data_IF_040082992813
#
_entry.id   IF_040082992813
#
_cell.length_a   1.000
_cell.length_b   1.000
_cell.length_c   1.000
_cell.angle_alpha   90.00
_cell.angle_beta   90.00
_cell.angle_gamma   90.00
#
_symmetry.space_group_name_H-M   'P 1'
#
loop_
_entity.id
_entity.type
_entity.pdbx_description
1 polymer ?
#
# COMPACT_ATOMS: atom_id res chain seq x y z
N UNK A 1 35.27 18.74 -6.83
CA UNK A 1 34.47 18.08 -7.79
C UNK A 1 33.98 16.79 -7.43
N UNK A 2 35.18 16.07 -6.82
CA UNK A 2 34.96 14.41 -6.60
C UNK A 2 33.93 14.12 -5.35
N UNK A 3 34.28 15.01 -3.94
CA UNK A 3 33.38 14.80 -2.89
C UNK A 3 31.77 15.49 -3.29
N UNK A 4 31.63 16.56 -4.63
CA UNK A 4 30.33 16.94 -4.42
C UNK A 4 29.84 16.02 -4.74
N UNK A 5 30.53 15.04 -5.81
CA UNK A 5 29.57 13.65 -6.17
C UNK A 5 29.09 12.96 -5.83
N UNK A 6 30.14 12.54 -4.71
CA UNK A 6 29.60 11.37 -3.41
C UNK A 6 28.36 11.72 -2.60
N UNK A 7 28.34 13.00 -2.35
CA UNK A 7 27.00 13.42 -1.53
C UNK A 7 25.62 13.38 -2.05
N UNK A 8 25.86 13.69 -3.59
CA UNK A 8 24.59 13.80 -4.27
C UNK A 8 24.18 12.19 -4.54
N UNK A 9 25.56 11.43 -4.95
CA UNK A 9 25.20 9.71 -4.78
C UNK A 9 24.32 9.16 -3.70
N UNK A 10 25.33 9.74 -2.43
CA UNK A 10 24.89 9.04 -0.84
C UNK A 10 23.59 9.49 -1.12
N UNK A 11 23.03 10.73 -1.19
CA UNK A 11 21.72 11.46 -1.54
C UNK A 11 20.47 10.21 -2.46
N UNK A 12 20.83 9.92 -3.62
CA UNK A 12 20.30 9.25 -4.12
C UNK A 12 20.14 7.92 -3.59
N UNK A 13 21.47 7.40 -3.01
CA UNK A 13 21.58 5.67 -2.05
C UNK A 13 20.52 6.00 -1.03
N UNK A 14 19.98 6.78 -0.50
CA UNK A 14 18.98 7.00 0.72
C UNK A 14 17.85 6.52 0.44
N UNK A 15 17.52 7.06 -0.80
CA UNK A 15 16.44 7.04 -2.10
C UNK A 15 15.95 5.53 -2.48
N UNK A 16 17.24 4.89 -1.98
CA UNK A 16 17.31 3.49 -2.48
C UNK A 16 17.36 2.43 -1.39
N UNK A 17 17.61 2.81 0.12
CA UNK A 17 17.28 2.09 1.42
C UNK A 17 16.12 1.63 1.83
N UNK A 18 15.14 2.60 0.96
CA UNK A 18 13.44 2.23 0.49
C UNK A 18 12.95 1.16 0.61
N UNK A 19 13.70 0.37 -0.12
CA UNK A 19 13.47 -1.06 -0.68
C UNK A 19 13.97 -2.01 -0.53
N UNK A 20 15.05 -2.06 0.90
CA UNK A 20 15.45 -2.97 1.53
C UNK A 20 14.98 -3.76 2.51
N UNK A 21 13.54 -4.52 2.91
CA UNK A 21 13.61 -5.03 4.18
C UNK A 21 14.61 -6.09 4.41
N UNK A 22 15.00 -5.62 5.48
CA UNK A 22 15.87 -6.67 6.56
C UNK A 22 14.84 -6.38 7.40
N UNK A 23 14.21 -7.97 7.21
CA UNK A 23 13.52 -8.52 8.62
C UNK A 23 14.35 -8.26 10.23
N UNK A 24 13.54 -7.55 11.01
CA UNK A 24 14.85 -7.70 12.17
C UNK A 24 13.77 -8.79 12.64
N UNK A 25 14.64 -9.43 13.79
CA UNK A 25 14.10 -10.33 14.86
C UNK A 25 12.69 -10.09 15.72
N UNK A 26 12.39 -8.19 15.71
CA UNK A 26 11.06 -8.09 16.70
C UNK A 26 10.24 -8.15 15.63
N UNK A 27 10.66 -7.38 14.22
CA UNK A 27 9.69 -8.04 13.02
C UNK A 27 8.64 -9.31 13.10
N UNK A 28 9.60 -10.60 13.41
CA UNK A 28 9.41 -11.43 13.47
C UNK A 28 8.19 -12.13 14.30
N UNK A 29 8.62 -11.21 15.49
CA UNK A 29 7.18 -11.76 17.16
C UNK A 29 6.14 -11.41 16.36
N UNK A 30 6.29 -9.80 15.98
CA UNK A 30 5.01 -8.71 15.36
C UNK A 30 3.75 -9.77 14.60
N UNK A 31 4.98 -10.19 13.50
CA UNK A 31 4.20 -11.44 12.10
C UNK A 31 3.25 -12.21 13.14
N UNK A 32 4.20 -13.18 14.00
CA UNK A 32 3.48 -14.50 14.81
C UNK A 32 2.70 -13.76 15.78
N UNK A 33 2.01 -13.03 16.37
CA UNK A 33 1.20 -12.09 17.20
C UNK A 33 -0.14 -11.87 15.67
N UNK A 34 0.60 -11.03 14.92
CA UNK A 34 -0.55 -10.80 13.94
C UNK A 34 -1.71 -12.10 13.52
N UNK A 35 -0.73 -13.33 12.86
CA UNK A 35 -1.17 -14.31 12.47
C UNK A 35 -2.18 -14.92 13.47
N UNK A 36 -1.74 -15.04 14.62
CA UNK A 36 -2.20 -15.90 16.05
C UNK A 36 -3.23 -15.09 15.74
N UNK A 37 -3.54 -13.36 15.93
CA UNK A 37 -5.07 -12.84 16.48
C UNK A 37 -5.40 -12.94 15.28
N UNK A 38 -5.17 -13.27 14.20
CA UNK A 38 -6.14 -13.64 12.87
C UNK A 38 -6.95 -15.19 13.02
N UNK A 39 -6.41 -16.05 13.48
CA UNK A 39 -6.64 -17.16 13.61
C UNK A 39 -7.70 -17.20 14.94
N UNK A 40 -7.24 -16.40 15.91
CA UNK A 40 -8.57 -16.44 17.14
C UNK A 40 -9.58 -15.82 16.80
N UNK A 41 -9.61 -14.45 15.91
CA UNK A 41 -10.90 -13.72 15.52
C UNK A 41 -11.92 -14.99 14.26
N UNK A 42 -10.63 -16.03 13.54
CA UNK A 42 -11.63 -16.52 12.57
C UNK A 42 -12.23 -17.86 13.35
N UNK A 43 -11.42 -18.35 14.73
CA UNK A 43 -12.31 -19.50 15.45
C UNK A 43 -13.39 -18.41 16.31
N UNK A 44 -13.47 -17.45 16.76
CA UNK A 44 -14.57 -16.65 17.46
C UNK A 44 -15.32 -16.89 16.43
N UNK A 45 -15.06 -16.12 15.83
CA UNK A 45 -16.33 -15.94 14.11
C UNK A 45 -17.08 -17.10 13.85
N UNK A 46 -16.45 -17.72 13.92
CA UNK A 46 -16.93 -19.27 13.47
C UNK A 46 -17.35 -20.36 14.28
N UNK A 47 -17.32 -19.92 15.55
CA UNK A 47 -18.04 -20.38 16.93
C UNK A 47 -19.18 -19.57 16.49
N UNK A 48 -19.51 -18.45 16.80
CA UNK A 48 -20.42 -17.27 16.73
C UNK A 48 -21.71 -18.06 15.85
N UNK A 49 -21.13 -17.97 14.58
CA UNK A 49 -21.88 -18.41 13.25
C UNK A 49 -22.85 -19.98 13.25
N UNK A 50 -21.59 -20.59 14.38
CA UNK A 50 -22.51 -21.96 14.40
C UNK A 50 -23.57 -22.00 15.38
N UNK A 51 -23.46 -21.16 16.15
CA UNK A 51 -24.24 -20.84 17.51
C UNK A 51 -25.82 -19.95 17.21
N UNK A 52 -25.38 -18.93 15.98
CA UNK A 52 -26.83 -18.49 15.27
C UNK A 52 -27.18 -19.26 14.29
N UNK A 53 -26.17 -20.01 13.59
CA UNK A 53 -27.12 -20.87 12.11
C UNK A 53 -27.72 -22.13 13.16
N UNK A 54 -27.37 -22.83 14.21
CA UNK A 54 -28.31 -23.55 14.91
C UNK A 54 -30.10 -22.71 15.07
N UNK A 55 -29.89 -21.13 15.03
CA UNK A 55 -31.41 -20.68 15.46
C UNK A 55 -31.77 -20.14 14.27
N UNK A 56 -31.02 -20.32 13.06
CA UNK A 56 -31.74 -20.36 11.73
C UNK A 56 -32.39 -20.95 11.41
N UNK A 57 -33.65 -21.05 10.70
CA UNK A 57 -34.33 -21.99 9.87
C UNK A 57 -33.29 -22.72 8.51
N UNK A 58 -34.08 -23.77 8.34
CA UNK A 58 -33.36 -24.32 7.24
C UNK A 58 -33.98 -23.62 5.63
N UNK A 59 -33.54 -23.67 4.60
CA UNK A 59 -33.73 -23.02 3.91
C UNK A 59 -33.53 -23.87 2.40
N UNK A 60 -34.53 -23.92 1.84
CA UNK A 60 -34.53 -25.12 0.72
C UNK A 60 -33.96 -24.50 -0.56
N UNK A 61 -33.71 -22.87 -0.92
CA UNK A 61 -33.70 -22.50 -2.14
C UNK A 61 -32.53 -21.56 -2.04
N UNK A 62 -31.49 -21.36 -3.52
CA UNK A 62 -29.99 -20.66 -2.66
C UNK A 62 -30.74 -19.25 -3.14
N UNK A 63 -31.37 -18.40 -4.29
CA UNK A 63 -31.86 -17.31 -4.08
C UNK A 63 -32.63 -16.62 -3.01
N UNK A 64 -33.26 -17.74 -2.75
CA UNK A 64 -34.20 -17.04 -1.36
C UNK A 64 -33.16 -17.16 0.29
N UNK A 65 -31.80 -18.09 0.19
CA UNK A 65 -30.60 -17.76 0.78
C UNK A 65 -29.73 -16.88 0.64
N UNK A 66 -29.89 -16.12 -0.65
CA UNK A 66 -29.00 -15.17 -1.05
C UNK A 66 -29.56 -13.81 -0.95
N UNK A 67 -31.19 -13.68 -0.42
CA UNK A 67 -31.71 -12.79 -0.36
C UNK A 67 -31.70 -12.35 1.33
N UNK A 68 -31.67 -13.36 2.13
CA UNK A 68 -31.87 -13.36 3.77
C UNK A 68 -30.48 -13.23 3.24
N UNK A 69 -29.10 -13.34 3.83
CA UNK A 69 -28.41 -12.92 3.67
C UNK A 69 -27.91 -11.59 3.25
N UNK A 70 -28.18 -11.27 2.15
CA UNK A 70 -27.72 -9.48 1.56
C UNK A 70 -28.75 -8.62 2.69
N UNK A 71 -30.13 -9.11 3.24
CA UNK A 71 -30.83 -8.13 3.56
C UNK A 71 -30.11 -8.21 5.21
N UNK A 72 -29.73 -9.43 5.93
CA UNK A 72 -28.47 -9.04 6.71
C UNK A 72 -27.62 -8.56 7.03
N UNK A 73 -26.66 -8.83 6.02
CA UNK A 73 -25.61 -7.48 5.46
C UNK A 73 -26.06 -6.23 5.83
N UNK A 74 -26.88 -6.02 4.97
CA UNK A 74 -27.58 -4.78 4.68
C UNK A 74 -28.13 -3.95 6.13
N UNK A 75 -28.24 -4.84 6.57
CA UNK A 75 -28.96 -3.98 8.08
C UNK A 75 -27.64 -4.51 9.49
N UNK A 76 -26.68 -4.96 8.95
CA UNK A 76 -24.93 -4.98 9.81
C UNK A 76 -25.22 -6.08 10.79
N UNK A 77 -25.99 -7.38 10.30
CA UNK A 77 -26.54 -8.33 11.18
C UNK A 77 -25.53 -9.57 10.59
N UNK A 78 -24.03 -9.01 10.83
CA UNK A 78 -23.05 -10.17 10.49
C UNK A 78 -23.04 -11.98 11.26
N UNK A 79 -23.01 -11.82 12.06
CA UNK A 79 -22.93 -12.83 12.61
C UNK A 79 -24.28 -13.57 12.13
N UNK A 80 -25.54 -13.18 12.29
CA UNK A 80 -26.62 -13.61 11.93
C UNK A 80 -26.74 -14.13 10.05
N UNK A 81 -26.23 -12.86 9.27
CA UNK A 81 -25.72 -13.45 7.74
C UNK A 81 -24.93 -14.35 7.76
N UNK A 82 -23.70 -14.88 8.05
CA UNK A 82 -22.75 -15.80 8.10
C UNK A 82 -23.57 -17.45 8.82
N UNK A 83 -24.43 -17.07 9.87
CA UNK A 83 -24.96 -17.70 10.47
C UNK A 83 -25.95 -19.43 9.54
N UNK A 84 -26.54 -18.31 8.84
CA UNK A 84 -27.83 -18.51 8.02
C UNK A 84 -27.22 -19.42 6.48
N UNK A 85 -25.47 -18.89 6.57
CA UNK A 85 -25.23 -19.45 5.15
C UNK A 85 -24.20 -21.06 5.96
N UNK A 86 -23.74 -21.03 6.97
CA UNK A 86 -23.53 -22.50 7.99
C UNK A 86 -23.99 -23.27 8.25
N UNK A 87 -25.29 -22.66 8.45
CA UNK A 87 -27.04 -23.80 8.59
C UNK A 87 -26.95 -24.54 7.57
N UNK A 88 -27.11 -23.58 6.15
CA UNK A 88 -28.07 -23.74 4.95
C UNK A 88 -26.49 -24.29 3.70
N UNK A 89 -25.52 -25.12 4.39
CA UNK A 89 -24.34 -25.96 3.61
C UNK A 89 -24.84 -26.46 2.92
N UNK A 90 -25.93 -27.45 2.82
CA UNK A 90 -26.34 -28.57 1.77
C UNK A 90 -26.65 -27.78 0.99
N UNK A 91 -27.27 -26.68 0.73
CA UNK A 91 -27.63 -25.90 -0.36
C UNK A 91 -26.99 -25.61 -1.59
N UNK A 92 -25.73 -25.40 -1.15
CA UNK A 92 -24.42 -25.19 -2.09
C UNK A 92 -24.41 -26.07 -3.37
N UNK A 93 -24.12 -25.52 -4.31
CA UNK A 93 -23.80 -26.61 -5.56
C UNK A 93 -23.15 -27.44 -5.61
N UNK A 94 -22.61 -28.42 -5.93
CA UNK A 94 -21.42 -28.89 -5.80
C UNK A 94 -20.79 -28.48 -7.44
N UNK A 95 -20.98 -27.54 -8.33
CA UNK A 95 -20.58 -27.04 -9.30
C UNK A 95 -19.85 -25.60 -8.89
N UNK A 96 -18.37 -25.82 -8.67
CA UNK A 96 -17.75 -24.57 -8.77
C UNK A 96 -17.92 -23.41 -9.16
N UNK A 97 -18.41 -23.59 -10.05
CA UNK A 97 -18.45 -22.38 -10.89
C UNK A 97 -19.60 -21.71 -11.08
N UNK A 98 -20.58 -22.02 -10.25
CA UNK A 98 -21.85 -21.61 -10.06
C UNK A 98 -21.94 -19.99 -9.15
N UNK A 99 -22.96 -19.22 -10.05
CA UNK A 99 -22.23 -17.65 -9.85
C UNK A 99 -22.82 -17.46 -8.29
N UNK A 100 -23.49 -17.92 -7.75
CA UNK A 100 -24.14 -17.68 -6.30
C UNK A 100 -23.20 -17.75 -5.49
N UNK A 101 -22.36 -19.24 -5.24
CA UNK A 101 -21.21 -19.42 -4.72
C UNK A 101 -20.36 -18.73 -4.61
N UNK A 102 -19.62 -18.77 -6.18
CA UNK A 102 -18.64 -17.66 -6.43
C UNK A 102 -18.82 -16.06 -5.68
N UNK A 103 -20.13 -15.38 -5.70
CA UNK A 103 -20.77 -14.24 -5.11
C UNK A 103 -20.15 -14.44 -3.49
N UNK A 104 -21.02 -15.78 -2.81
CA UNK A 104 -20.73 -16.16 -1.47
C UNK A 104 -19.32 -15.67 -1.05
N UNK A 105 -18.12 -16.64 -2.00
CA UNK A 105 -17.50 -16.38 -1.56
C UNK A 105 -16.45 -15.39 -1.65
N UNK A 106 -16.69 -14.44 -2.37
CA UNK A 106 -16.23 -13.16 -2.55
C UNK A 106 -16.58 -12.35 -1.40
N UNK A 107 -17.82 -12.10 -1.33
CA UNK A 107 -18.73 -11.60 -0.01
C UNK A 107 -17.79 -12.06 1.22
N UNK A 108 -17.80 -13.12 1.66
CA UNK A 108 -17.08 -13.21 2.80
C UNK A 108 -15.91 -13.18 2.98
N UNK A 109 -14.92 -13.34 1.46
CA UNK A 109 -13.54 -12.95 1.78
C UNK A 109 -13.41 -11.22 1.48
N UNK A 110 -14.12 -10.37 1.42
CA UNK A 110 -14.06 -9.02 1.41
C UNK A 110 -14.23 -8.90 3.07
N UNK A 111 -15.00 -9.45 3.80
CA UNK A 111 -14.95 -9.42 5.57
C UNK A 111 -13.76 -10.21 6.13
N UNK A 112 -12.93 -10.61 5.60
CA UNK A 112 -11.66 -11.40 5.92
C UNK A 112 -12.62 -12.67 6.59
N UNK A 113 -13.84 -13.37 6.33
CA UNK A 113 -14.33 -14.23 6.93
C UNK A 113 -14.05 -16.01 6.21
N UNK A 114 -12.48 -15.92 6.55
CA UNK A 114 -11.51 -17.04 5.58
C UNK A 114 -12.24 -18.27 6.01
N UNK A 115 -12.43 -18.49 7.13
CA UNK A 115 -12.58 -19.81 7.47
C UNK A 115 -14.07 -20.25 7.34
N UNK A 116 -14.68 -19.59 7.09
CA UNK A 116 -16.48 -20.25 6.33
C UNK A 116 -16.35 -20.26 4.87
N UNK A 117 -15.16 -19.21 3.83
CA UNK A 117 -15.42 -19.34 2.69
C UNK A 117 -14.23 -20.66 2.59
N UNK A 118 -13.24 -20.96 3.12
CA UNK A 118 -12.81 -22.35 3.07
C UNK A 118 -13.52 -23.62 3.42
N UNK A 119 -14.57 -23.43 4.32
CA UNK A 119 -15.50 -24.30 4.75
C UNK A 119 -16.58 -24.87 3.10
N UNK A 120 -16.68 -23.66 3.31
CA UNK A 120 -17.70 -23.92 0.92
C UNK A 120 -17.13 -24.57 0.41
N UNK A 121 -15.84 -23.80 0.09
CA UNK A 121 -14.68 -24.04 -1.03
C UNK A 121 -14.07 -25.99 -0.44
N UNK A 122 -14.10 -26.28 0.66
CA UNK A 122 -13.63 -27.49 0.65
C UNK A 122 -14.89 -28.63 1.29
N UNK A 123 -16.18 -28.67 1.11
CA UNK A 123 -17.56 -28.48 0.87
C UNK A 123 -17.93 -29.80 -0.65
N UNK A 124 -17.82 -28.25 -1.72
CA UNK A 124 -17.55 -28.12 -3.00
C UNK A 124 -16.18 -29.28 -3.43
N UNK A 125 -15.46 -29.24 -3.17
CA UNK A 125 -13.75 -29.63 -3.90
C UNK A 125 -14.50 -31.40 -2.96
N UNK A 126 -15.07 -31.48 -2.32
CA UNK A 126 -15.48 -32.93 -1.66
C UNK A 126 -16.27 -33.46 -2.26
N UNK A 127 -17.28 -32.54 -3.06
CA UNK A 127 -18.01 -33.36 -3.74
C UNK A 127 -18.24 -33.27 -5.47
N UNK A 128 -16.46 -32.39 -5.99
CA UNK A 128 -16.44 -32.90 -7.15
C UNK A 128 -15.21 -32.53 -7.21
N UNK A 129 -14.88 -34.08 -7.45
CA UNK A 129 -12.99 -34.01 -7.00
C UNK A 129 -12.24 -33.66 -8.42
N UNK A 130 -13.31 -33.65 -9.61
CA UNK A 130 -12.42 -33.51 -11.08
C UNK A 130 -13.15 -32.22 -11.67
N UNK A 131 -13.82 -31.34 -10.75
CA UNK A 131 -14.35 -30.14 -10.80
C UNK A 131 -13.54 -28.45 -10.73
N UNK A 132 -14.11 -27.79 -12.03
CA UNK A 132 -12.82 -26.71 -12.06
C UNK A 132 -13.16 -25.87 -11.10
N UNK A 133 -12.21 -25.42 -10.54
CA UNK A 133 -12.28 -24.60 -9.18
C UNK A 133 -11.65 -23.25 -9.74
N UNK A 134 -11.60 -22.67 -10.93
CA UNK A 134 -10.38 -21.65 -11.59
C UNK A 134 -11.21 -20.47 -10.99
N UNK A 135 -12.69 -20.17 -10.93
CA UNK A 135 -13.40 -18.65 -10.26
C UNK A 135 -13.04 -18.29 -8.84
N UNK A 136 -13.01 -19.50 -7.64
CA UNK A 136 -12.87 -19.71 -6.60
C UNK A 136 -11.60 -19.45 -6.06
N UNK A 137 -10.34 -20.21 -6.83
CA UNK A 137 -9.05 -20.27 -6.73
C UNK A 137 -8.45 -18.95 -7.25
N UNK A 138 -9.13 -18.27 -7.97
CA UNK A 138 -9.24 -16.68 -8.77
C UNK A 138 -9.69 -16.10 -7.25
N UNK A 139 -11.21 -15.90 -6.76
CA UNK A 139 -11.24 -15.30 -5.89
C UNK A 139 -10.46 -15.49 -4.56
N UNK A 140 -9.72 -15.91 -4.01
CA UNK A 140 -8.76 -16.70 -2.93
C UNK A 140 -7.67 -15.85 -3.65
N UNK A 141 -7.15 -15.93 -4.72
CA UNK A 141 -6.23 -15.17 -4.83
C UNK A 141 -6.34 -13.98 -5.14
N UNK A 142 -7.31 -13.07 -5.19
CA UNK A 142 -7.76 -11.61 -4.86
C UNK A 142 -7.60 -11.34 -3.62
N UNK A 143 -8.06 -12.26 -2.71
CA UNK A 143 -7.95 -12.32 -1.33
C UNK A 143 -6.56 -12.18 -0.91
N UNK A 144 -5.61 -13.37 -1.22
CA UNK A 144 -4.52 -13.39 -0.50
C UNK A 144 -3.57 -12.11 -1.25
N UNK A 145 -3.99 -11.37 -2.43
CA UNK A 145 -3.57 -9.99 -3.02
C UNK A 145 -3.79 -8.88 -2.47
N UNK A 146 -4.59 -8.45 -1.92
CA UNK A 146 -5.11 -7.22 -0.52
C UNK A 146 -4.06 -8.05 0.78
N UNK A 147 -3.75 -9.21 1.04
CA UNK A 147 -3.30 -9.14 2.79
C UNK A 147 -1.78 -9.38 1.90
N UNK A 148 -1.55 -9.52 0.58
CA UNK A 148 -0.04 -9.21 0.42
C UNK A 148 0.64 -10.73 0.68
N UNK A 149 -0.06 -11.42 0.89
CA UNK A 149 0.70 -12.91 0.64
C UNK A 149 0.61 -13.62 -0.57
N UNK A 150 1.92 -12.39 -1.22
CA UNK A 150 2.31 -13.44 -2.49
C UNK A 150 2.34 -14.92 -2.74
N UNK A 151 2.90 -15.55 -1.96
CA UNK A 151 3.47 -17.13 -1.74
C UNK A 151 1.83 -17.34 -2.07
N UNK A 152 1.13 -17.07 -1.40
CA UNK A 152 -0.60 -18.14 -1.95
C UNK A 152 -1.11 -17.89 -3.22
N UNK A 153 -0.43 -16.11 -3.48
CA UNK A 153 -1.04 -15.73 -4.74
C UNK A 153 -0.48 -16.78 -5.93
N UNK A 154 0.82 -16.62 -5.74
CA UNK A 154 1.75 -17.99 -6.81
C UNK A 154 1.36 -19.26 -6.74
N UNK A 155 0.79 -19.51 -5.47
CA UNK A 155 0.78 -21.01 -5.36
C UNK A 155 -0.86 -21.31 -6.30
N UNK A 156 -2.15 -20.43 -6.33
CA UNK A 156 -3.17 -20.41 -6.68
C UNK A 156 -3.31 -20.39 -8.43
N UNK A 157 -2.72 -19.13 -8.56
CA UNK A 157 -2.64 -18.60 -9.72
C UNK A 157 -2.41 -19.49 -11.53
N UNK A 158 -1.31 -20.34 -11.10
CA UNK A 158 -0.40 -20.59 -12.41
C UNK A 158 -1.19 -22.20 -13.13
N UNK A 159 -2.18 -22.65 -12.37
CA UNK A 159 -3.08 -23.72 -13.13
C UNK A 159 -4.34 -23.10 -13.52
N UNK A 160 -4.53 -21.64 -13.18
CA UNK A 160 -6.25 -21.07 -13.38
C UNK A 160 -6.22 -20.11 -14.44
N UNK A 161 -5.21 -19.50 -14.95
CA UNK A 161 -5.66 -18.82 -16.01
C UNK A 161 -5.61 -19.23 -17.45
N UNK A 162 -5.88 -21.08 -17.69
CA UNK A 162 -6.25 -21.39 -18.37
C UNK A 162 -8.02 -21.60 -18.85
N UNK A 163 -8.79 -21.70 -17.61
CA UNK A 163 -10.29 -21.72 -17.66
C UNK A 163 -10.86 -20.60 -17.72
N UNK A 164 -10.33 -19.30 -17.21
CA UNK A 164 -10.78 -18.12 -16.47
C UNK A 164 -10.96 -17.69 -18.18
N UNK A 165 -11.74 -16.83 -18.64
CA UNK A 165 -11.82 -16.20 -19.93
C UNK A 165 -11.82 -14.48 -19.83
N UNK A 166 -12.25 -13.97 -20.72
CA UNK A 166 -12.44 -12.43 -21.04
C UNK A 166 -11.31 -11.62 -19.71
N UNK A 167 -12.17 -10.05 -19.33
CA UNK A 167 -11.11 -9.52 -18.38
C UNK A 167 -10.75 -10.40 -16.76
N UNK A 168 -11.21 -11.68 -16.36
CA UNK A 168 -11.03 -12.30 -15.08
C UNK A 168 -9.48 -13.06 -15.31
N UNK A 169 -9.51 -13.02 -16.78
CA UNK A 169 -8.57 -13.95 -17.17
C UNK A 169 -7.39 -12.87 -17.05
N UNK A 170 -7.31 -11.89 -17.51
CA UNK A 170 -6.73 -10.88 -17.92
C UNK A 170 -6.30 -10.42 -16.49
N UNK A 171 -7.08 -10.26 -15.33
CA UNK A 171 -6.82 -9.90 -13.69
C UNK A 171 -5.83 -10.66 -13.23
N UNK A 172 -6.93 -12.20 -13.34
CA UNK A 172 -5.32 -13.54 -13.07
C UNK A 172 -3.51 -13.38 -13.29
N UNK A 173 -3.51 -13.27 -14.57
CA UNK A 173 -2.42 -12.77 -14.97
C UNK A 173 -1.64 -11.45 -14.61
N UNK A 174 -2.38 -10.77 -14.14
CA UNK A 174 -1.90 -9.61 -13.66
C UNK A 174 -1.47 -9.63 -12.45
N UNK A 175 -2.34 -10.62 -11.47
CA UNK A 175 -2.04 -10.67 -10.08
C UNK A 175 -1.07 -11.82 -9.84
N UNK A 176 -1.06 -12.78 -10.94
CA UNK A 176 0.52 -13.53 -10.98
C UNK A 176 1.98 -13.19 -11.16
N UNK A 177 1.59 -11.87 -12.50
CA UNK A 177 2.81 -11.16 -12.26
C UNK A 177 3.20 -10.26 -11.23
N UNK A 178 2.16 -9.53 -10.75
CA UNK A 178 2.45 -9.29 -9.38
C UNK A 178 2.91 -9.77 -8.50
N UNK A 179 2.58 -10.61 -8.04
CA UNK A 179 2.96 -11.92 -7.22
C UNK A 179 4.61 -12.76 -6.93
N UNK A 180 4.77 -12.44 -8.39
CA UNK A 180 5.84 -12.98 -8.99
C UNK A 180 7.24 -11.73 -8.87
N UNK A 181 6.73 -10.77 -9.02
CA UNK A 181 7.25 -9.29 -9.10
C UNK A 181 8.12 -9.37 -7.90
N UNK A 182 6.88 -9.67 -6.48
CA UNK A 182 7.13 -9.56 -5.11
C UNK A 182 8.37 -10.28 -4.71
N UNK A 183 7.75 -11.51 -4.98
CA UNK A 183 8.61 -12.70 -4.80
C UNK A 183 10.37 -12.74 -5.72
N UNK A 184 10.53 -11.32 -6.21
CA UNK A 184 11.45 -11.14 -6.68
C UNK A 184 11.97 -12.07 -7.89
N UNK A 185 10.94 -12.31 -8.82
CA UNK A 185 11.02 -13.04 -9.98
C UNK A 185 10.97 -12.56 -10.82
N UNK A 186 11.53 -11.55 -11.45
CA UNK A 186 11.17 -10.26 -12.05
C UNK A 186 10.87 -10.36 -13.89
N UNK A 187 11.96 -11.94 -14.36
CA UNK A 187 11.84 -12.33 -15.45
C UNK A 187 10.54 -12.44 -15.72
N UNK A 188 10.26 -13.63 -14.45
CA UNK A 188 8.61 -14.33 -15.00
C UNK A 188 7.68 -13.97 -14.68
N UNK A 189 7.30 -12.38 -13.88
CA UNK A 189 6.92 -11.94 -14.39
C UNK A 189 6.27 -11.10 -15.43
N UNK A 190 7.27 -10.55 -16.02
CA UNK A 190 7.13 -10.12 -17.33
C UNK A 190 6.43 -11.32 -18.38
N UNK A 191 6.34 -12.78 -18.39
CA UNK A 191 5.87 -13.33 -19.54
C UNK A 191 4.19 -13.92 -18.83
N UNK A 192 4.10 -13.50 -17.54
CA UNK A 192 2.12 -13.44 -17.08
C UNK A 192 2.21 -12.25 -17.73
N UNK A 193 2.54 -10.65 -17.39
CA UNK A 193 1.94 -9.39 -18.21
C UNK A 193 1.67 -9.54 -19.45
N UNK A 194 2.25 -10.43 -20.20
CA UNK A 194 2.74 -10.44 -21.47
C UNK A 194 1.35 -11.52 -22.28
N UNK A 195 0.85 -12.28 -21.22
CA UNK A 195 -0.49 -12.98 -21.58
C UNK A 195 -1.58 -12.23 -21.57
N UNK A 196 -1.88 -10.66 -20.98
CA UNK A 196 -2.77 -9.66 -20.72
C UNK A 196 -2.96 -9.12 -22.32
N UNK A 197 -4.36 -9.47 -22.91
CA UNK A 197 -4.76 -8.84 -24.14
C UNK A 197 -4.20 -6.85 -23.94
N UNK A 198 -4.38 -6.85 -25.16
CA UNK A 198 -4.45 -5.07 -25.49
C UNK A 198 -5.21 -4.45 -25.10
N UNK A 199 -6.60 -4.59 -25.50
CA UNK A 199 -7.68 -4.33 -25.37
C UNK A 199 -8.09 -4.64 -23.76
N UNK A 200 -7.73 -5.57 -22.92
CA UNK A 200 -7.89 -5.57 -21.88
C UNK A 200 -7.79 -4.18 -20.94
N UNK A 201 -8.62 -3.43 -20.09
CA UNK A 201 -8.57 -2.57 -19.00
C UNK A 201 -7.24 -2.60 -18.49
N UNK A 202 -6.44 -4.09 -18.06
CA UNK A 202 -5.40 -4.45 -17.13
C UNK A 202 -4.23 -4.05 -17.99
N UNK A 203 -4.18 -3.90 -19.11
CA UNK A 203 -3.21 -4.19 -20.23
C UNK A 203 -1.89 -2.59 -19.98
N UNK A 204 -3.11 -1.36 -19.68
CA UNK A 204 -2.13 -0.45 -19.19
C UNK A 204 -1.41 -1.18 -17.93
N UNK A 205 -1.88 -1.56 -16.68
CA UNK A 205 -1.01 -1.47 -15.23
C UNK A 205 0.29 -2.75 -16.15
N UNK A 206 -0.39 -3.42 -16.71
CA UNK A 206 0.55 -4.71 -17.05
C UNK A 206 2.03 -4.21 -17.70
N UNK A 207 1.96 -3.39 -18.92
CA UNK A 207 3.02 -2.88 -19.07
C UNK A 207 3.56 -2.05 -18.55
N UNK A 208 3.43 -1.07 -17.50
CA UNK A 208 4.23 -0.66 -16.48
C UNK A 208 4.87 -1.36 -16.00
N UNK A 209 3.94 -1.95 -14.99
CA UNK A 209 4.22 -3.37 -14.35
C UNK A 209 5.75 -4.50 -15.04
N UNK A 210 5.54 -4.26 -16.39
CA UNK A 210 6.41 -4.79 -16.86
C UNK A 210 7.85 -3.95 -17.21
N UNK A 211 7.55 -2.33 -17.50
CA UNK A 211 8.58 -1.99 -17.10
C UNK A 211 9.28 -1.60 -15.54
N UNK A 212 8.76 -1.37 -14.98
CA UNK A 212 9.08 -1.38 -13.49
C UNK A 212 9.77 -2.86 -13.15
N UNK A 213 9.49 -3.96 -13.40
CA UNK A 213 10.46 -5.29 -13.57
C UNK A 213 11.60 -5.40 -13.85
N UNK A 214 11.97 -4.08 -15.86
CA UNK A 214 12.81 -3.87 -16.35
C UNK A 214 13.75 -2.58 -15.15
N UNK A 215 13.19 -2.22 -14.53
CA UNK A 215 14.16 -1.19 -13.62
C UNK A 215 14.99 -1.80 -13.00
N UNK A 216 14.23 -2.74 -11.86
CA UNK A 216 14.44 -3.08 -10.59
C UNK A 216 15.43 -4.24 -11.53
N UNK A 217 15.46 -4.62 -12.66
CA UNK A 217 16.53 -5.49 -12.70
C UNK A 217 17.79 -4.68 -13.93
N UNK A 218 17.78 -3.70 -13.56
CA UNK A 218 18.87 -2.18 -14.45
C UNK A 218 18.55 -1.87 -15.88
N UNK A 219 17.54 -2.91 -16.53
CA UNK A 219 17.15 -2.73 -18.28
C UNK A 219 16.34 -1.00 -18.11
N UNK A 220 17.01 -0.22 -17.98
CA UNK A 220 16.11 1.25 -18.02
C UNK A 220 16.32 1.71 -19.57
N UNK A 221 17.18 1.30 -20.05
CA UNK A 221 16.53 1.35 -21.76
C UNK A 221 15.18 1.02 -22.24
N UNK A 222 15.09 -0.33 -21.64
CA UNK A 222 14.27 -1.02 -21.88
C UNK A 222 12.40 -0.34 -21.05
N UNK A 223 12.97 0.11 -20.39
CA UNK A 223 11.67 0.46 -19.47
C UNK A 223 10.96 1.51 -19.88
N UNK A 224 12.43 2.82 -20.37
CA UNK A 224 11.94 3.63 -20.71
C UNK A 224 11.12 3.54 -22.33
N UNK A 225 11.42 3.13 -23.06
CA UNK A 225 11.20 2.43 -24.50
C UNK A 225 9.24 2.00 -23.77
N UNK A 226 9.31 1.28 -22.86
CA UNK A 226 7.56 0.75 -22.83
C UNK A 226 7.10 2.23 -22.58
N UNK A 227 7.34 2.41 -21.18
CA UNK A 227 6.36 3.97 -20.56
C UNK A 227 6.21 4.70 -21.39
N UNK A 228 7.50 5.21 -22.92
CA UNK A 228 7.00 6.26 -23.75
C UNK A 228 5.60 6.22 -24.53
N UNK A 229 6.15 4.76 -24.94
CA UNK A 229 4.92 4.40 -25.84
C UNK A 229 3.90 4.33 -25.52
N UNK A 230 3.35 3.68 -23.96
CA UNK A 230 2.51 3.76 -23.43
C UNK A 230 1.82 4.86 -22.70
N UNK A 231 2.27 5.85 -22.56
CA UNK A 231 1.45 7.24 -22.31
C UNK A 231 0.41 7.49 -23.28
N UNK A 232 0.50 7.63 -24.21
CA UNK A 232 -0.87 8.07 -25.52
C UNK A 232 -1.29 7.03 -25.02
N UNK A 233 -0.89 5.13 -25.17
CA UNK A 233 -2.25 4.57 -24.75
C UNK A 233 -2.97 5.56 -23.56
N UNK A 234 -2.30 5.52 -22.58
CA UNK A 234 -2.76 5.39 -21.40
C UNK A 234 -3.70 6.96 -21.05
N UNK A 235 -3.64 8.10 -22.13
CA UNK A 235 -4.35 9.34 -22.55
C UNK A 235 -5.49 9.21 -23.05
N UNK A 236 -5.62 8.27 -23.92
CA UNK A 236 -6.91 7.86 -24.85
C UNK A 236 -7.74 7.24 -24.41
N UNK A 237 -7.58 6.60 -22.69
CA UNK A 237 -8.12 5.92 -21.88
C UNK A 237 -8.94 6.77 -21.12
N UNK A 238 -8.42 7.92 -21.15
CA UNK A 238 -8.90 8.76 -19.78
C UNK A 238 -8.15 8.40 -18.47
N UNK A 239 -7.11 7.59 -18.07
CA UNK A 239 -6.59 7.54 -17.26
C UNK A 239 -5.38 8.14 -16.66
N UNK A 240 -5.93 9.28 -16.30
CA UNK A 240 -5.18 10.58 -16.33
C UNK A 240 -3.90 10.41 -14.53
N UNK A 241 -4.82 9.77 -13.59
CA UNK A 241 -3.53 9.50 -12.26
C UNK A 241 -2.28 8.51 -13.05
N UNK A 242 -3.31 7.19 -13.46
CA UNK A 242 -2.27 6.22 -14.02
C UNK A 242 -1.11 6.97 -14.91
N UNK A 243 -1.50 7.87 -15.73
CA UNK A 243 -0.57 8.67 -16.63
C UNK A 243 0.53 9.78 -15.36
N UNK A 244 0.08 10.39 -14.95
CA UNK A 244 0.78 11.23 -14.15
C UNK A 244 1.80 9.81 -13.52
N UNK A 245 1.11 8.66 -13.07
CA UNK A 245 2.27 7.81 -11.90
C UNK A 245 3.08 7.42 -13.16
N UNK A 246 2.68 7.24 -14.44
CA UNK A 246 3.97 6.73 -15.42
C UNK A 246 5.59 8.01 -15.92
N UNK A 247 4.63 9.28 -15.29
CA UNK A 247 5.63 10.74 -15.45
C UNK A 247 6.43 10.30 -14.55
N UNK A 248 6.39 10.47 -13.38
CA UNK A 248 6.97 9.89 -12.23
C UNK A 248 8.05 8.86 -12.06
N UNK A 249 7.46 7.66 -12.63
CA UNK A 249 8.57 6.81 -12.69
C UNK A 249 9.21 7.38 -13.92
N UNK A 250 8.96 7.44 -14.98
CA UNK A 250 9.94 7.36 -16.28
C UNK A 250 11.05 8.70 -15.60
N UNK A 251 10.92 10.08 -15.32
CA UNK A 251 11.58 10.96 -14.71
C UNK A 251 12.29 10.20 -13.41
N UNK A 252 11.88 9.76 -12.55
CA UNK A 252 13.26 9.12 -11.81
C UNK A 252 13.92 8.05 -12.26
N UNK A 253 13.60 7.23 -13.34
CA UNK A 253 14.02 6.30 -13.76
C UNK A 253 15.16 6.89 -14.82
N UNK A 254 15.36 8.12 -15.47
CA UNK A 254 16.30 9.08 -15.95
C UNK A 254 16.86 10.05 -15.09
N UNK A 255 16.26 10.48 -14.13
CA UNK A 255 16.88 10.92 -12.97
C UNK A 255 18.29 9.85 -12.34
N UNK A 256 18.18 8.71 -11.87
CA UNK A 256 19.02 7.57 -12.08
C UNK A 256 20.04 7.29 -12.69
N UNK A 257 19.59 7.47 -13.94
CA UNK A 257 20.83 7.19 -15.34
C UNK A 257 21.47 8.82 -15.52
N UNK A 258 21.22 9.48 -14.52
CA UNK A 258 21.91 11.08 -14.55
C UNK A 258 21.29 11.99 -15.81
N UNK A 259 20.38 11.72 -16.45
CA UNK A 259 19.53 12.25 -17.80
C UNK A 259 18.94 13.44 -17.22
N UNK A 260 19.48 14.27 -16.29
CA UNK A 260 18.91 14.96 -15.66
C UNK A 260 17.45 16.31 -16.54
N UNK A 261 17.84 16.32 -17.50
CA UNK A 261 17.03 17.15 -18.50
C UNK A 261 15.78 16.59 -19.31
N UNK A 262 15.88 15.30 -19.63
CA UNK A 262 14.65 14.33 -20.00
C UNK A 262 13.79 14.30 -18.59
N UNK A 263 14.48 14.19 -17.42
CA UNK A 263 13.83 13.66 -16.21
C UNK A 263 12.88 14.85 -15.70
N UNK A 264 13.04 15.74 -15.76
CA UNK A 264 12.89 17.62 -15.62
C UNK A 264 11.64 16.90 -16.91
N UNK A 265 11.43 16.96 -17.42
CA UNK A 265 10.66 17.14 -19.13
C UNK A 265 9.54 16.08 -18.73
N UNK A 266 9.65 15.15 -17.89
CA UNK A 266 9.25 13.89 -17.90
C UNK A 266 8.29 14.55 -16.15
N UNK A 267 9.23 14.74 -15.53
CA UNK A 267 8.21 15.45 -14.17
C UNK A 267 6.93 16.68 -14.84
N UNK A 268 7.65 17.44 -15.33
CA UNK A 268 6.61 18.89 -15.91
C UNK A 268 5.23 18.29 -16.44
N UNK A 269 5.40 16.81 -17.04
CA UNK A 269 3.85 16.29 -17.65
C UNK A 269 2.84 15.84 -16.65
N UNK A 270 3.13 15.83 -15.31
CA UNK A 270 2.21 15.41 -14.21
C UNK A 270 1.33 16.82 -13.63
N UNK A 271 0.09 16.10 -13.85
CA UNK A 271 -1.14 17.50 -13.58
C UNK A 271 -0.77 17.79 -11.73
N UNK A 272 -1.25 19.03 -11.53
CA UNK A 272 -0.61 20.05 -10.39
C UNK A 272 -1.64 19.61 -9.12
N UNK A 273 -2.85 18.85 -9.38
CA UNK A 273 -4.03 18.24 -8.65
C UNK A 273 -3.77 16.68 -8.61
N UNK A 274 -2.65 16.15 -9.13
CA UNK A 274 -2.42 14.99 -9.15
C UNK A 274 -1.53 14.30 -7.60
N UNK A 275 -2.15 13.22 -7.30
CA UNK A 275 -1.41 12.15 -5.81
C UNK A 275 -0.22 12.12 -6.17
N UNK A 276 0.59 12.68 -6.89
CA UNK A 276 2.06 12.81 -7.86
C UNK A 276 2.56 13.52 -7.83
N UNK A 277 2.13 14.89 -8.03
CA UNK A 277 2.58 16.10 -7.97
C UNK A 277 3.65 16.67 -7.37
N UNK A 278 4.03 16.20 -5.80
CA UNK A 278 4.35 16.47 -5.12
C UNK A 278 5.97 16.03 -5.00
N UNK A 279 5.98 14.34 -5.33
CA UNK A 279 7.06 13.94 -5.69
C UNK A 279 7.55 14.25 -7.43
N UNK A 280 6.87 14.98 -7.83
CA UNK A 280 6.95 15.43 -9.48
C UNK A 280 7.78 16.41 -9.19
N UNK A 281 7.37 17.33 -8.46
CA UNK A 281 7.98 19.05 -7.85
C UNK A 281 9.66 18.36 -7.05
N UNK A 282 9.34 17.36 -6.51
CA UNK A 282 11.24 17.22 -6.21
C UNK A 282 11.68 16.57 -7.48
N UNK A 283 11.35 15.95 -7.76
CA UNK A 283 12.26 15.54 -9.13
C UNK A 283 12.98 16.33 -9.82
N UNK A 284 11.50 17.83 -10.04
CA UNK A 284 11.71 18.86 -10.71
C UNK A 284 12.76 19.77 -9.70
N UNK A 285 12.93 19.56 -8.74
CA UNK A 285 14.17 20.07 -7.72
C UNK A 285 15.21 20.24 -8.04
N UNK A 286 15.56 18.14 -7.93
CA UNK A 286 16.62 17.38 -8.24
C UNK A 286 17.26 17.58 -9.44
N UNK A 287 16.34 17.63 -10.55
CA UNK A 287 16.58 18.02 -11.95
C UNK A 287 17.44 18.88 -12.33
N UNK A 288 16.91 20.10 -11.49
CA UNK A 288 17.49 21.57 -12.00
C UNK A 288 18.51 21.69 -11.38
N UNK A 289 18.87 21.75 -9.98
CA UNK A 289 19.74 21.39 -8.94
C UNK A 289 21.53 20.66 -9.89
N UNK A 290 20.74 19.99 -10.58
CA UNK A 290 21.71 19.12 -10.79
C UNK A 290 22.16 19.53 -12.53
N UNK A 291 21.44 20.22 -13.14
CA UNK A 291 21.48 20.85 -14.32
C UNK A 291 21.87 22.32 -13.82
N UNK A 292 22.36 22.71 -13.08
CA UNK A 292 22.60 24.15 -12.52
C UNK A 292 21.60 25.38 -12.82
N UNK A 293 20.64 24.98 -12.76
CA UNK A 293 19.07 25.58 -13.14
C UNK A 293 18.44 25.87 -11.19
N UNK A 294 19.65 26.66 -10.76
CA UNK A 294 19.23 27.04 -9.12
C UNK A 294 17.69 27.71 -8.89
N UNK A 295 17.29 28.36 -10.06
CA UNK A 295 16.15 29.56 -9.89
C UNK A 295 15.20 28.66 -10.41
N UNK A 296 15.18 27.17 -10.83
CA UNK A 296 13.86 26.78 -11.37
C UNK A 296 13.86 25.58 -9.98
N UNK A 297 15.16 25.29 -9.42
CA UNK A 297 15.30 24.59 -8.45
C UNK A 297 14.42 24.91 -6.94
N UNK A 298 15.15 26.11 -6.81
CA UNK A 298 14.36 26.79 -5.74
C UNK A 298 13.04 27.25 -5.76
N UNK A 299 12.26 27.65 -7.09
CA UNK A 299 10.78 27.88 -7.44
C UNK A 299 9.59 26.25 -7.08
N UNK A 300 10.49 25.15 -7.27
CA UNK A 300 10.11 23.86 -7.33
C UNK A 300 10.15 23.68 -5.76
N UNK A 301 11.00 24.13 -5.21
CA UNK A 301 10.66 23.75 -3.54
C UNK A 301 10.44 24.50 -2.51
N UNK A 302 9.91 25.73 -2.96
CA UNK A 302 9.36 26.96 -1.98
C UNK A 302 7.78 26.21 -2.56
N UNK A 303 7.44 25.99 -3.61
CA UNK A 303 6.15 25.55 -4.32
C UNK A 303 5.76 24.29 -3.26
N UNK A 304 6.41 23.35 -2.98
CA UNK A 304 6.52 21.97 -2.18
C UNK A 304 5.90 22.10 -0.50
N UNK A 305 7.39 23.83 -0.10
CA UNK A 305 6.54 23.70 1.06
C UNK A 305 5.48 24.72 1.16
N UNK A 306 4.71 24.94 0.24
CA UNK A 306 3.77 25.85 0.93
C UNK A 306 2.27 24.70 0.51
N UNK A 307 2.88 22.92 0.16
CA UNK A 307 1.47 22.33 -0.17
C UNK A 307 1.15 22.23 1.63
N UNK A 308 -0.16 21.71 1.53
CA UNK A 308 -0.42 20.99 2.86
C UNK A 308 -0.87 20.14 2.95
N UNK A 309 0.20 18.91 2.05
CA UNK A 309 0.26 17.93 2.57
C UNK A 309 1.47 17.60 3.59
N UNK A 310 1.53 16.55 4.17
CA UNK A 310 2.56 16.50 4.93
C UNK A 310 3.27 14.93 4.94
N UNK A 311 3.54 14.86 3.19
CA UNK A 311 4.49 13.67 2.93
C UNK A 311 5.79 13.92 2.87
N UNK A 312 6.84 12.96 2.63
CA UNK A 312 8.42 13.09 2.54
C UNK A 312 8.97 13.89 1.71
N UNK A 313 8.45 14.07 0.67
CA UNK A 313 8.84 15.30 -0.28
C UNK A 313 8.70 16.63 0.13
N UNK A 314 7.54 16.61 0.55
CA UNK A 314 7.56 18.40 1.12
C UNK A 314 8.94 18.48 2.37
N UNK A 315 8.61 17.57 3.63
CA UNK A 315 9.96 17.48 4.42
C UNK A 315 11.39 17.77 4.20
N UNK A 316 11.56 16.92 2.70
CA UNK A 316 12.84 16.78 2.29
C UNK A 316 13.18 17.75 1.06
N UNK A 317 12.18 19.00 1.23
CA UNK A 317 12.26 20.22 0.25
C UNK A 317 13.14 20.86 1.25
N UNK A 318 12.62 20.89 2.81
CA UNK A 318 13.51 22.05 3.68
C UNK A 318 14.70 21.93 3.70
N UNK A 319 15.39 20.38 3.68
CA UNK A 319 16.87 19.97 3.61
C UNK A 319 17.45 20.81 2.14
N UNK A 320 16.53 20.73 1.49
CA UNK A 320 17.22 20.96 -0.38
C UNK A 320 17.58 22.23 -0.02
N UNK A 321 16.69 23.14 0.85
CA UNK A 321 16.73 24.85 -0.10
C UNK A 321 18.11 25.17 0.24
N UNK A 322 18.63 24.69 1.44
CA UNK A 322 20.40 25.55 2.60
C UNK A 322 21.36 24.82 1.08
N UNK A 323 21.19 24.09 0.44
CA UNK A 323 21.67 23.36 -0.54
C UNK A 323 21.86 24.34 -1.99
N UNK A 324 20.87 24.80 -2.25
CA UNK A 324 20.55 25.65 -3.58
C UNK A 324 21.17 27.08 -3.26
N UNK A 325 21.08 27.56 -1.78
CA UNK A 325 21.19 28.63 -1.61
C UNK A 325 23.43 28.36 -1.05
N UNK A 326 23.43 27.67 -0.90
CA UNK A 326 25.11 27.09 -0.57
C UNK A 326 25.76 27.41 -1.89
N UNK A 327 24.86 26.80 -3.12
CA UNK A 327 25.26 27.15 -5.07
C UNK A 327 25.37 28.14 -5.32
N UNK A 328 24.21 29.10 -5.30
CA UNK A 328 23.97 30.58 -5.50
C UNK A 328 24.93 31.56 -4.70
N UNK A 329 25.76 31.12 -3.80
CA UNK A 329 26.28 32.09 -2.44
C UNK A 329 25.73 32.90 -2.18
N UNK A 330 24.37 32.50 -1.94
CA UNK A 330 23.91 33.50 -0.57
C UNK A 330 24.13 33.50 0.41
N UNK A 331 24.87 33.72 1.28
CA UNK A 331 25.41 33.29 2.58
C UNK A 331 24.50 33.50 3.30
N UNK A 332 24.00 34.99 3.11
CA UNK A 332 22.50 35.32 4.37
C UNK A 332 21.76 34.13 4.54
N UNK A 333 21.07 33.82 3.54
CA UNK A 333 19.66 32.78 2.52
C UNK A 333 20.37 31.47 3.43
N UNK A 334 21.58 31.02 3.34
CA UNK A 334 22.03 30.10 3.60
C UNK A 334 21.73 29.95 5.45
N UNK A 335 21.94 30.54 6.13
CA UNK A 335 22.08 30.54 7.65
C UNK A 335 20.48 30.59 8.00
N UNK A 336 19.74 31.13 7.37
CA UNK A 336 18.02 31.18 7.57
C UNK A 336 17.72 30.03 7.14
N UNK A 337 17.94 29.69 5.97
CA UNK A 337 17.33 28.10 5.15
C UNK A 337 17.76 26.83 6.51
N UNK A 338 18.78 27.13 6.67
CA UNK A 338 19.29 25.82 7.33
C UNK A 338 18.54 25.86 8.91
N UNK A 339 18.16 27.08 9.33
CA UNK A 339 17.53 27.55 10.99
C UNK A 339 16.17 26.91 10.46
N UNK A 340 15.53 27.51 9.41
CA UNK A 340 14.03 27.03 9.00
C UNK A 340 13.85 25.16 8.98
N UNK A 341 14.91 24.89 8.39
CA UNK A 341 14.75 23.28 8.15
C UNK A 341 14.95 22.36 9.41
N UNK A 342 15.40 23.21 10.46
CA UNK A 342 15.40 22.93 11.93
C UNK A 342 14.71 22.87 12.31
N UNK A 343 13.94 24.32 12.36
CA UNK A 343 12.36 24.66 13.50
C UNK A 343 11.76 23.73 13.27
N UNK A 344 11.45 23.28 11.25
CA UNK A 344 10.40 22.67 10.85
C UNK A 344 10.62 21.23 11.30
N UNK A 345 11.70 20.67 11.28
CA UNK A 345 11.86 18.92 11.78
C UNK A 345 11.33 19.37 13.30
N UNK A 346 11.95 20.44 14.26
CA UNK A 346 11.47 20.19 15.43
C UNK A 346 10.54 20.04 15.56
N UNK A 347 9.43 21.11 14.98
CA UNK A 347 8.24 21.27 15.45
C UNK A 347 7.14 20.16 14.72
N UNK A 348 7.49 19.57 13.59
CA UNK A 348 6.93 17.73 13.16
C UNK A 348 7.30 17.21 14.43
N UNK A 349 8.65 16.71 14.56
CA UNK A 349 8.74 15.81 15.88
C UNK A 349 8.26 15.66 16.68
N UNK A 350 8.30 17.05 17.36
CA UNK A 350 6.84 17.63 18.84
C UNK A 350 5.32 17.20 18.49
N UNK A 351 5.05 17.53 16.96
CA UNK A 351 3.31 17.03 16.94
C UNK A 351 3.66 15.75 16.51
N UNK A 352 4.43 15.25 15.91
CA UNK A 352 3.88 13.62 16.32
C UNK A 352 4.58 13.12 17.79
N UNK A 353 5.36 13.18 18.47
CA UNK A 353 5.33 12.93 19.67
C UNK A 353 4.27 12.93 20.84
N UNK A 354 3.35 14.05 20.22
CA UNK A 354 2.35 14.78 20.61
C UNK A 354 0.98 13.57 20.65
N UNK A 355 0.84 13.41 19.01
CA UNK A 355 0.04 12.14 18.81
C UNK A 355 0.24 10.79 19.37
N UNK A 356 1.49 10.51 19.30
CA UNK A 356 1.97 9.22 20.49
C UNK A 356 1.49 8.70 21.32
N UNK A 357 0.98 10.28 22.45
CA UNK A 357 0.15 9.85 23.68
C UNK A 357 -0.61 10.32 23.76
N UNK A 358 -1.27 10.32 22.64
CA UNK A 358 -3.15 10.59 22.38
C UNK A 358 -3.46 9.09 22.61
N UNK A 359 -4.49 8.90 23.12
CA UNK A 359 -5.47 7.47 23.07
C UNK A 359 -5.76 7.39 21.50
N UNK A 360 -6.04 6.58 21.18
CA UNK A 360 -6.09 5.74 19.84
C UNK A 360 -7.48 5.84 19.76
N UNK A 361 -8.36 6.86 18.81
CA UNK A 361 -9.91 7.05 18.45
C UNK A 361 -9.80 5.61 16.93
N UNK A 362 -9.87 4.72 17.36
CA UNK A 362 -10.10 3.69 16.06
C UNK A 362 -11.10 4.28 14.68
N UNK A 363 -12.52 5.07 15.26
CA UNK A 363 -13.55 5.82 14.51
C UNK A 363 -12.81 6.26 13.72
N UNK A 364 -12.01 6.94 14.14
CA UNK A 364 -10.94 8.62 12.97
C UNK A 364 -10.07 7.89 12.41
N UNK A 365 -9.65 6.25 12.55
CA UNK A 365 -8.86 5.74 11.43
C UNK A 365 -9.23 5.41 10.44
N UNK A 366 -8.68 5.45 9.04
CA UNK A 366 -9.47 5.09 7.77
C UNK A 366 -8.12 4.25 7.45
N UNK A 367 -8.66 3.79 6.57
CA UNK A 367 -7.46 2.64 5.40
C UNK A 367 -7.77 3.59 4.52
N UNK A 368 -7.17 4.05 3.49
CA UNK A 368 -7.62 4.01 2.15
C UNK A 368 -7.65 3.12 1.48
N UNK A 369 -7.67 3.08 0.51
CA UNK A 369 -8.17 1.60 -0.96
C UNK A 369 -6.46 1.78 -1.20
N UNK A 370 -5.59 2.58 -0.82
CA UNK A 370 -4.12 2.83 -1.02
C UNK A 370 -3.02 2.05 -0.19
N UNK A 371 -3.72 1.72 1.14
CA UNK A 371 -3.44 1.09 1.89
C UNK A 371 -2.77 2.11 3.09
N UNK A 372 -2.75 3.23 2.99
CA UNK A 372 -2.46 4.49 4.11
C UNK A 372 -3.16 4.47 4.91
N UNK A 373 -3.29 4.82 6.28
CA UNK A 373 -3.25 5.20 7.54
C UNK A 373 -3.93 6.33 7.97
N UNK A 374 -4.97 7.11 7.76
CA UNK A 374 -5.45 8.69 8.34
C UNK A 374 -5.28 8.66 9.46
N UNK A 375 -4.69 9.57 10.53
CA UNK A 375 -5.17 10.01 11.80
C UNK A 375 -4.58 11.17 12.24
N UNK A 376 -5.92 11.91 11.62
CA UNK A 376 -5.91 13.55 12.15
C UNK A 376 -5.27 14.31 11.75
N UNK A 377 -5.48 13.67 10.16
CA UNK A 377 -4.99 14.43 8.93
C UNK A 377 -2.99 13.99 8.78
N UNK A 378 -2.54 13.10 9.75
CA UNK A 378 -1.38 12.25 9.39
C UNK A 378 -1.02 11.11 8.92
N UNK A 379 -0.76 11.03 7.68
CA UNK A 379 -0.92 9.44 6.51
C UNK A 379 0.59 8.94 7.03
N UNK A 380 0.00 7.64 7.21
CA UNK A 380 1.11 6.55 7.58
C UNK A 380 0.79 5.09 6.65
N UNK A 381 2.14 4.79 6.09
CA UNK A 381 2.16 3.93 5.01
C UNK A 381 1.92 2.11 5.78
N UNK A 382 0.57 2.39 6.13
CA UNK A 382 0.30 1.02 6.86
C UNK A 382 0.64 -0.27 6.06
N UNK A 383 -0.32 -0.25 5.48
CA UNK A 383 -0.20 -1.51 4.41
C UNK A 383 1.26 -2.27 3.84
N UNK A 384 1.82 -1.53 3.22
CA UNK A 384 3.61 -1.40 3.51
C UNK A 384 3.81 -2.68 4.28
N UNK A 385 3.54 -2.59 5.94
CA UNK A 385 4.18 -3.20 6.63
C UNK A 385 3.27 -4.39 7.62
N UNK A 386 1.91 -3.71 7.57
CA UNK A 386 0.80 -5.11 8.06
C UNK A 386 -0.16 -5.40 7.27
N UNK A 387 -0.80 -6.20 7.57
CA UNK A 387 -1.93 -6.17 6.52
C UNK A 387 -3.61 -5.53 6.90
N UNK A 388 -3.70 -5.54 5.67
CA UNK A 388 -5.29 -4.77 6.20
C UNK A 388 -5.77 -5.79 6.69
N UNK A 389 -6.29 -6.92 7.05
CA UNK A 389 -7.30 -7.09 7.72
C UNK A 389 -7.50 -7.01 9.35
N UNK A 390 -6.15 -6.68 9.85
CA UNK A 390 -6.23 -6.00 11.41
C UNK A 390 -7.34 -5.27 11.48
N UNK A 391 -7.76 -4.42 10.76
CA UNK A 391 -8.38 -3.16 10.83
C UNK A 391 -9.81 -3.59 10.35
N UNK A 392 -10.29 -5.06 9.49
CA UNK A 392 -11.25 -5.21 9.17
C UNK A 392 -11.63 -6.02 10.21
N UNK A 393 -10.93 -7.32 10.85
CA UNK A 393 -11.15 -7.70 11.81
C UNK A 393 -11.87 -7.26 12.91
N UNK A 394 -10.74 -5.81 13.61
CA UNK A 394 -11.20 -4.98 14.33
C UNK A 394 -12.38 -4.40 14.83
N UNK A 395 -12.83 -3.99 13.22
CA UNK A 395 -14.49 -3.39 12.47
C UNK A 395 -15.35 -4.57 13.14
N UNK A 396 -15.03 -5.55 12.46
CA UNK A 396 -16.39 -7.13 12.43
C UNK A 396 -16.23 -7.60 14.26
N UNK A 397 -15.19 -7.08 14.79
CA UNK A 397 -15.54 -7.72 16.34
C UNK A 397 -16.18 -6.26 17.01
N UNK A 398 -15.77 -5.14 16.69
CA UNK A 398 -17.34 -4.34 17.20
C UNK A 398 -18.41 -4.38 16.82
N UNK A 399 -18.73 -5.02 15.43
CA UNK A 399 -20.18 -4.76 14.96
C UNK A 399 -20.67 -6.71 16.02
N UNK A 400 -19.72 -7.59 16.25
CA UNK A 400 -20.13 -8.56 16.37
C UNK A 400 -20.60 -8.35 17.95
N UNK A 401 -20.04 -7.45 18.73
CA UNK A 401 -20.00 -7.10 20.01
C UNK A 401 -21.79 -6.56 20.45
N UNK A 402 -21.92 -5.80 19.26
CA UNK A 402 -23.31 -5.19 18.99
C UNK A 402 -24.06 -6.11 18.62
N UNK A 403 -23.80 -7.79 18.15
CA UNK A 403 -25.07 -8.43 17.41
C UNK A 403 -25.61 -9.38 18.81
N UNK A 404 -24.21 -9.82 19.74
CA UNK A 404 -24.22 -11.03 20.25
C UNK A 404 -24.30 -10.31 22.03
N UNK A 405 -25.63 -11.20 22.38
CA UNK A 405 -25.99 -10.77 23.83
C UNK A 405 -25.80 -12.43 24.74
N UNK A 406 -24.58 -13.38 24.21
CA UNK A 406 -24.29 -14.27 24.86
C UNK A 406 -22.58 -14.26 25.67
N UNK A 407 -23.20 -14.23 27.18
CA UNK A 407 -22.06 -13.64 28.31
C UNK A 407 -20.82 -14.48 27.78
N UNK A 408 -20.76 -15.36 27.80
CA UNK A 408 -19.40 -16.18 27.20
C UNK A 408 -18.59 -15.64 25.75
N UNK A 409 -19.58 -15.67 24.47
CA UNK A 409 -18.85 -15.13 23.33
C UNK A 409 -18.68 -13.33 23.91
N UNK A 410 -20.08 -12.95 24.72
CA UNK A 410 -19.49 -11.33 24.96
C UNK A 410 -17.71 -11.28 25.59
N UNK A 411 -17.37 -11.93 26.55
CA UNK A 411 -16.54 -11.72 27.26
C UNK A 411 -15.12 -12.22 26.39
N UNK A 412 -15.34 -13.28 25.51
CA UNK A 412 -14.14 -13.76 24.73
C UNK A 412 -13.97 -12.50 23.53
N UNK A 413 -15.09 -11.85 22.85
CA UNK A 413 -15.23 -10.77 21.60
C UNK A 413 -14.04 -9.69 22.56
N UNK A 414 -14.97 -9.20 23.90
CA UNK A 414 -14.45 -8.22 24.79
C UNK A 414 -12.80 -8.66 24.77
N UNK A 415 -12.20 -9.46 25.15
CA UNK A 415 -10.60 -10.06 25.12
C UNK A 415 -10.18 -9.51 24.15
N UNK A 416 -10.64 -10.00 22.83
CA UNK A 416 -9.96 -10.07 21.37
C UNK A 416 -9.65 -8.67 20.97
N UNK A 417 -10.51 -7.55 21.22
CA UNK A 417 -10.47 -6.55 20.97
C UNK A 417 -9.74 -5.71 21.78
N UNK A 418 -9.79 -6.31 23.23
CA UNK A 418 -8.62 -5.88 23.49
C UNK A 418 -7.07 -6.09 23.19
N UNK A 419 -6.87 -7.54 22.79
CA UNK A 419 -5.38 -7.73 21.99
C UNK A 419 -5.16 -6.84 20.41
N UNK A 420 -5.92 -6.69 20.09
CA UNK A 420 -5.78 -6.01 18.42
C UNK A 420 -5.84 -4.32 18.87
N UNK A 421 -6.80 -3.81 20.10
CA UNK A 421 -6.46 -2.75 20.02
C UNK A 421 -5.05 -2.28 20.88
N UNK A 422 -4.26 -3.19 21.66
CA UNK A 422 -2.80 -3.33 21.81
C UNK A 422 -2.41 -3.35 20.72
N UNK A 423 -2.39 -4.01 19.95
CA UNK A 423 -1.09 -3.98 18.91
C UNK A 423 -1.20 -3.33 17.95
N UNK A 424 -2.99 -2.54 17.25
CA UNK A 424 -2.59 -1.38 16.50
C UNK A 424 -2.24 -0.80 17.05
N UNK A 425 -2.46 -0.33 18.22
CA UNK A 425 -1.54 0.83 19.05
C UNK A 425 -0.16 0.58 18.97
N UNK A 426 0.40 -0.28 19.13
CA UNK A 426 1.80 -0.71 19.00
C UNK A 426 2.33 -0.40 17.74
N UNK A 427 1.47 -1.13 16.16
CA UNK A 427 1.69 -0.66 15.37
C UNK A 427 1.81 0.90 14.65
N UNK A 428 0.56 1.78 15.40
CA UNK A 428 0.77 2.87 15.14
C UNK A 428 2.25 3.86 15.80
N UNK A 429 2.19 3.39 16.81
CA UNK A 429 3.55 3.91 17.64
C UNK A 429 4.45 3.51 16.90
N UNK A 430 5.11 2.37 16.02
CA UNK A 430 6.10 2.34 15.59
C UNK A 430 6.07 2.83 14.06
N UNK A 431 4.79 3.26 13.48
CA UNK A 431 5.09 3.73 12.17
C UNK A 431 5.33 5.29 12.61
N UNK A 432 4.77 6.16 13.94
CA UNK A 432 5.08 7.40 14.29
C UNK A 432 6.71 7.25 14.31
N UNK A 433 7.35 6.72 14.75
CA UNK A 433 8.28 6.32 15.59
C UNK A 433 9.49 6.23 14.35
N UNK A 434 9.20 5.36 13.14
CA UNK A 434 9.85 5.37 12.09
C UNK A 434 10.02 6.81 11.68
N UNK A 435 8.65 7.51 11.40
CA UNK A 435 8.69 8.59 10.78
C UNK A 435 9.66 9.67 11.58
N UNK A 436 9.46 9.94 12.81
CA UNK A 436 10.59 10.90 13.58
C UNK A 436 12.05 10.30 13.10
N UNK A 437 12.60 8.99 13.59
CA UNK A 437 13.22 8.43 12.51
C UNK A 437 13.73 9.29 11.81
N UNK A 438 13.14 9.50 10.52
CA UNK A 438 13.84 9.99 9.11
C UNK A 438 13.56 11.64 9.55
N UNK A 439 12.59 11.85 10.20
CA UNK A 439 12.78 13.81 10.82
C UNK A 439 14.25 13.79 11.31
N UNK A 440 14.41 13.03 12.31
CA UNK A 440 15.74 13.17 13.15
C UNK A 440 16.73 13.16 12.06
N UNK A 441 16.79 12.67 11.09
CA UNK A 441 17.78 12.42 10.50
C UNK A 441 17.76 13.39 9.29
N UNK A 442 17.24 13.78 9.12
CA UNK A 442 17.07 15.28 8.45
C UNK A 442 17.74 16.51 9.20
N UNK A 443 17.03 16.69 10.36
CA UNK A 443 17.78 17.37 11.46
C UNK A 443 18.84 17.31 11.80
N UNK A 444 19.48 15.76 12.19
CA UNK A 444 21.05 16.22 12.48
C UNK A 444 21.82 16.78 10.84
N UNK A 445 21.24 16.36 9.55
CA UNK A 445 21.87 16.86 8.60
C UNK A 445 21.38 18.33 8.27
N UNK A 446 20.85 19.21 8.83
CA UNK A 446 20.39 20.48 8.33
C UNK A 446 21.59 21.33 9.64
N UNK A 447 21.44 20.48 10.95
CA UNK A 447 22.16 20.69 12.16
C UNK A 447 24.43 20.86 11.53
N UNK A 448 24.02 19.72 11.26
CA UNK A 448 25.83 19.51 10.54
C UNK A 448 26.14 20.50 9.53
N UNK A 449 25.07 20.74 8.58
CA UNK A 449 25.00 22.21 7.46
C UNK A 449 25.71 23.19 7.51
N UNK A 450 24.38 23.58 9.05
CA UNK A 450 24.72 24.75 9.49
C UNK A 450 26.30 25.04 10.50
N UNK A 451 26.42 24.04 11.40
CA UNK A 451 27.74 24.31 12.07
C UNK A 451 28.78 24.25 10.76
N UNK A 452 28.97 23.38 9.68
CA UNK A 452 29.43 23.60 8.71
C UNK A 452 29.61 24.64 7.91
N UNK A 453 28.82 25.35 7.80
CA UNK A 453 28.57 27.04 7.10
C UNK A 453 29.36 27.87 8.33
N UNK A 454 29.03 27.63 9.65
CA UNK A 454 29.87 28.51 10.68
C UNK A 454 31.70 28.66 10.66
N UNK A 455 32.05 27.37 10.43
CA UNK A 455 33.51 26.89 10.26
C UNK A 455 34.03 27.55 8.57
N UNK A 456 33.04 27.67 7.76
CA UNK A 456 33.84 28.34 6.49
C UNK A 456 33.69 29.55 6.99
N UNK A 457 32.92 30.39 7.26
CA UNK A 457 32.73 31.75 7.51
C UNK A 457 33.67 31.79 8.74
N UNK A 458 34.00 31.61 9.22
CA UNK A 458 35.15 31.99 10.67
C UNK A 458 36.49 32.01 10.00
N UNK A 459 37.00 30.66 8.73
CA UNK A 459 37.83 30.72 8.11
C UNK A 459 38.16 31.87 7.09
N UNK A 460 37.39 31.92 7.02
CA UNK A 460 37.47 33.46 5.83
C UNK A 460 38.03 35.21 6.35
N UNK A 461 37.46 35.17 7.78
CA UNK A 461 37.78 36.27 8.41
C UNK A 461 39.24 36.11 9.04
N UNK A 462 40.20 35.01 9.12
CA UNK A 462 41.65 35.15 9.21
C UNK A 462 42.25 35.05 7.98
#
# INVERSE_FOLDING_TARGET
MVVRVLAMKAFLLIVFCLFGINISLAEQSDHQLVVKLDEDYQQLAGDIYLAQGHRAGLINDLDFLRSEYQKDISQGNLAKANGILLANLKLFPTQPDNALVVSFVDDLLQHNERQLAETIYGRIEAANESGDFSYLNFIFAKYYARQRDWPQVNQLLPQISINLTGEDADYAYLLQGLSRQFLKQHRQSIESYDAISETSAYFVHARLNTALANIRQGWTTEAQSIITKLIPVSRSRENTELTNRMFVVLGYALLQQEFFRDARDAFRNVESDSVHTNRALFGIALSAISLGDLETGLNAVNLLKQRESDDLSRDEAYLLLPYIYERLDQRQSIEDSFSAAINHYQARILELEALKNLPLDYSQIHLEDTGRLILREQEFDFSNQHPPYLLTNRRNLGQLSSEINDAEFSLRIDRLIEQYDQLLNEIVISLIDQQIAYLNSYLNQARYGLARHYDYQNRDLK
#
